data_IF_964298594460
#
_entry.id   IF_964298594460
#
_cell.length_a   1.000
_cell.length_b   1.000
_cell.length_c   1.000
_cell.angle_alpha   90.00
_cell.angle_beta   90.00
_cell.angle_gamma   90.00
#
_symmetry.space_group_name_H-M   'P 1'
#
loop_
_entity.id
_entity.type
_entity.pdbx_description
1 polymer ?
#
# COMPACT_ATOMS: atom_id res chain seq x y z
N UNK A 1 -2.31 16.37 15.83
CA UNK A 1 -1.04 17.28 16.28
C UNK A 1 -0.78 16.47 14.92
N UNK A 2 1.32 17.18 14.62
CA UNK A 2 1.85 16.18 14.00
C UNK A 2 2.53 14.96 14.48
N UNK A 3 3.05 14.02 13.13
CA UNK A 3 3.01 12.82 14.15
C UNK A 3 5.00 12.59 15.21
N UNK A 4 4.79 12.23 15.99
CA UNK A 4 6.60 12.28 16.34
C UNK A 4 7.64 11.43 16.18
N UNK A 5 8.69 11.75 15.93
CA UNK A 5 9.32 10.71 15.55
C UNK A 5 10.16 9.89 16.68
N UNK A 6 9.98 8.68 16.77
CA UNK A 6 10.28 8.01 18.02
C UNK A 6 11.98 7.35 17.74
N UNK A 7 12.23 7.40 16.41
CA UNK A 7 14.12 7.05 15.70
C UNK A 7 13.57 6.39 14.43
N UNK A 8 15.23 5.56 14.39
CA UNK A 8 15.15 5.46 12.59
C UNK A 8 15.75 3.98 13.39
N UNK A 9 15.29 3.14 12.42
CA UNK A 9 15.22 1.72 12.23
C UNK A 9 17.14 1.75 11.22
N UNK A 10 17.94 1.31 10.75
CA UNK A 10 19.06 1.73 9.77
C UNK A 10 18.16 0.14 9.20
N UNK A 11 18.23 0.06 7.45
CA UNK A 11 18.41 -0.84 6.94
C UNK A 11 19.56 -1.10 5.80
N UNK A 12 20.31 -2.23 5.81
CA UNK A 12 21.27 -2.20 4.82
C UNK A 12 21.21 -2.14 3.74
N UNK A 13 22.43 -0.95 2.96
CA UNK A 13 22.13 -0.59 1.85
C UNK A 13 21.02 0.37 1.23
N UNK A 14 20.29 0.72 2.43
CA UNK A 14 19.10 2.14 2.55
C UNK A 14 19.54 3.04 1.75
N UNK A 15 20.63 3.60 1.97
CA UNK A 15 21.01 5.25 1.72
C UNK A 15 21.07 5.24 0.00
N UNK A 16 20.11 6.39 0.04
CA UNK A 16 20.27 6.58 -1.94
C UNK A 16 19.43 5.60 -2.65
N UNK A 17 18.73 4.40 -1.62
CA UNK A 17 18.25 3.33 -2.54
C UNK A 17 16.84 3.59 -2.81
N UNK A 18 16.09 2.73 -3.73
CA UNK A 18 14.72 2.51 -4.68
C UNK A 18 14.12 1.39 -3.26
N UNK A 19 12.56 2.71 -2.98
CA UNK A 19 12.10 1.35 -1.91
C UNK A 19 10.43 1.38 -2.45
N UNK A 20 9.67 0.43 -2.72
CA UNK A 20 8.24 0.85 -3.12
C UNK A 20 7.47 0.47 -1.98
N UNK A 21 6.51 -0.15 -1.98
CA UNK A 21 5.24 -0.60 -1.16
C UNK A 21 5.48 -1.38 0.26
N UNK A 22 5.56 -1.17 1.64
CA UNK A 22 5.44 -2.03 2.65
C UNK A 22 3.99 -2.12 3.69
N UNK A 23 4.01 -3.38 4.20
CA UNK A 23 3.01 -3.78 4.93
C UNK A 23 3.39 -4.49 6.44
N UNK A 24 2.54 -3.95 7.34
CA UNK A 24 2.80 -4.74 8.49
C UNK A 24 1.82 -6.11 8.93
N UNK A 25 2.30 -7.10 9.16
CA UNK A 25 1.42 -8.07 9.68
C UNK A 25 1.52 -8.22 10.74
N UNK A 26 0.45 -8.59 11.53
CA UNK A 26 0.38 -8.17 13.17
C UNK A 26 0.08 -9.62 13.75
N UNK A 27 -0.06 -10.55 13.15
CA UNK A 27 0.22 -11.75 13.62
C UNK A 27 1.51 -12.23 14.07
N UNK A 28 2.58 -11.51 13.63
CA UNK A 28 3.85 -12.05 13.53
C UNK A 28 4.69 -10.70 14.25
N UNK A 29 4.58 -9.62 14.39
CA UNK A 29 4.67 -8.09 14.54
C UNK A 29 5.66 -7.76 13.53
N UNK A 30 5.91 -8.10 12.38
CA UNK A 30 6.85 -7.65 11.57
C UNK A 30 6.50 -6.89 10.56
N UNK A 31 7.08 -6.05 9.96
CA UNK A 31 6.99 -5.15 8.64
C UNK A 31 7.88 -5.70 7.61
N UNK A 32 7.07 -5.81 6.23
CA UNK A 32 8.05 -6.09 5.07
C UNK A 32 8.02 -4.87 4.57
N UNK A 33 8.77 -4.71 3.78
CA UNK A 33 8.95 -3.78 2.72
C UNK A 33 9.87 -4.12 1.66
N UNK A 34 9.42 -3.69 0.44
CA UNK A 34 9.73 -4.17 -0.82
C UNK A 34 11.13 -2.97 -1.01
N UNK A 35 12.04 -3.36 -1.13
CA UNK A 35 13.62 -2.82 -1.34
C UNK A 35 13.90 -3.17 -3.06
N UNK A 36 12.97 -2.38 -4.27
CA UNK A 36 12.86 -2.38 -5.49
C UNK A 36 13.99 -2.72 -6.00
N UNK A 37 15.35 -1.90 -5.53
CA UNK A 37 16.62 -1.57 -6.52
C UNK A 37 17.57 -2.96 -5.64
N UNK A 38 17.86 -3.26 -4.48
CA UNK A 38 18.24 -4.30 -4.62
C UNK A 38 17.63 -5.88 -4.81
N UNK A 39 16.26 -5.81 -5.42
CA UNK A 39 15.34 -7.44 -5.50
C UNK A 39 15.54 -8.42 -4.45
N UNK A 40 14.84 -7.82 -3.02
CA UNK A 40 15.14 -8.17 -1.86
C UNK A 40 13.61 -7.76 -1.01
N UNK A 41 13.45 -8.63 -0.16
CA UNK A 41 12.24 -7.90 1.09
C UNK A 41 13.27 -7.46 2.23
N UNK A 42 13.05 -6.50 2.88
CA UNK A 42 13.33 -6.22 4.31
C UNK A 42 12.59 -6.63 5.42
N UNK A 43 12.77 -6.99 6.44
CA UNK A 43 11.90 -7.25 7.64
C UNK A 43 12.76 -6.54 8.59
N UNK A 44 11.58 -5.98 9.26
CA UNK A 44 11.39 -5.06 11.01
C UNK A 44 11.01 -5.91 11.81
N UNK A 45 11.46 -6.14 13.19
CA UNK A 45 10.88 -6.56 13.84
C UNK A 45 10.10 -5.32 14.81
N UNK A 46 8.87 -5.14 14.72
CA UNK A 46 7.97 -4.29 15.47
C UNK A 46 8.20 -4.00 16.78
N UNK A 47 8.19 -5.04 17.99
CA UNK A 47 8.54 -4.67 19.13
C UNK A 47 9.88 -4.64 19.62
N UNK A 48 10.92 -5.07 19.09
CA UNK A 48 12.49 -4.86 19.31
C UNK A 48 12.85 -3.29 18.29
N UNK A 49 12.33 -3.10 17.40
CA UNK A 49 12.38 -1.82 16.51
C UNK A 49 14.19 -2.32 15.91
N UNK A 50 13.79 -3.08 15.10
CA UNK A 50 15.27 -3.73 14.57
C UNK A 50 14.94 -4.55 13.16
N UNK A 51 15.85 -4.66 12.20
CA UNK A 51 15.49 -4.45 11.12
C UNK A 51 16.42 -6.08 11.55
N UNK A 52 15.55 -7.14 11.37
CA UNK A 52 16.50 -8.44 11.60
C UNK A 52 16.67 -9.46 10.36
N UNK A 53 15.93 -9.41 8.97
CA UNK A 53 16.09 -10.08 7.95
C UNK A 53 16.31 -9.52 6.43
N UNK A 54 16.91 -9.86 5.42
CA UNK A 54 16.91 -9.25 3.91
C UNK A 54 17.14 -10.56 2.98
N UNK A 55 15.58 -10.69 2.69
CA UNK A 55 15.12 -11.87 2.33
C UNK A 55 15.67 -11.91 0.60
N UNK A 56 16.18 -12.60 -0.18
CA UNK A 56 16.55 -12.00 -1.54
C UNK A 56 15.85 -12.81 -2.44
N UNK A 57 15.66 -12.45 -4.06
CA UNK A 57 15.54 -13.22 -4.43
C UNK A 57 13.53 -12.86 -4.81
N UNK A 58 13.64 -11.54 -4.97
CA UNK A 58 12.28 -10.93 -5.28
C UNK A 58 12.24 -9.75 -6.66
N UNK A 59 13.24 -10.03 -7.76
CA UNK A 59 12.82 -9.58 -9.17
C UNK A 59 12.28 -8.33 -9.34
N UNK A 60 12.57 -6.70 -9.18
CA UNK A 60 11.91 -5.70 -9.19
C UNK A 60 10.76 -5.24 -8.07
N UNK A 61 10.93 -6.19 -6.97
CA UNK A 61 10.02 -6.15 -6.10
C UNK A 61 9.13 -4.86 -5.49
N UNK A 62 7.86 -4.81 -5.97
CA UNK A 62 6.82 -3.34 -5.86
C UNK A 62 5.85 -3.64 -4.69
N UNK A 63 4.86 -4.57 -4.44
CA UNK A 63 3.72 -4.40 -3.92
C UNK A 63 4.50 -5.32 -2.84
N UNK A 64 4.13 -4.89 -1.63
CA UNK A 64 4.34 -5.90 -0.22
C UNK A 64 3.22 -5.87 0.34
N UNK A 65 2.02 -6.86 0.95
CA UNK A 65 0.77 -6.92 1.34
C UNK A 65 0.86 -8.21 2.42
N UNK A 66 0.65 -7.54 3.40
CA UNK A 66 0.24 -8.51 4.59
C UNK A 66 -0.91 -9.13 5.28
N UNK A 67 -1.39 -10.41 5.68
CA UNK A 67 -2.41 -10.52 5.85
C UNK A 67 -2.48 -12.27 6.56
N UNK A 68 -2.93 -11.99 8.40
CA UNK A 68 -2.91 -12.99 9.11
C UNK A 68 -1.56 -13.75 8.70
N UNK A 69 -0.41 -13.27 8.77
CA UNK A 69 0.80 -14.26 9.09
C UNK A 69 1.10 -14.59 7.09
N UNK A 70 0.32 -14.28 5.92
CA UNK A 70 0.93 -14.66 4.88
C UNK A 70 0.56 -12.84 4.30
N UNK A 71 2.23 -13.07 3.47
CA UNK A 71 2.69 -12.17 2.54
C UNK A 71 2.42 -12.31 1.24
N UNK A 72 2.24 -11.34 0.38
CA UNK A 72 1.75 -11.48 -1.08
C UNK A 72 2.98 -10.49 -1.76
N UNK A 73 3.73 -10.49 -2.60
CA UNK A 73 4.75 -9.56 -3.58
C UNK A 73 4.47 -9.57 -4.47
N UNK A 74 4.68 -8.71 -5.33
CA UNK A 74 5.10 -8.33 -7.03
C UNK A 74 6.52 -8.03 -7.21
N UNK A 75 6.33 -8.79 -8.37
CA UNK A 75 7.92 -8.52 -8.66
C UNK A 75 7.70 -8.31 -10.21
N UNK A 76 8.09 -7.22 -10.66
CA UNK A 76 8.33 -6.48 -11.46
C UNK A 76 9.42 -7.00 -12.83
N UNK A 77 10.50 -7.20 -12.16
CA UNK A 77 11.30 -7.82 -12.98
C UNK A 77 11.35 -9.14 -13.67
N UNK A 78 10.50 -10.08 -12.53
CA UNK A 78 10.14 -11.12 -13.23
C UNK A 78 8.71 -11.54 -13.35
N UNK A 79 7.64 -10.93 -13.52
CA UNK A 79 5.87 -10.67 -13.95
C UNK A 79 5.91 -11.80 -13.07
N UNK A 80 6.06 -11.95 -11.58
CA UNK A 80 5.45 -13.05 -10.67
C UNK A 80 4.58 -12.08 -9.39
N UNK A 81 3.87 -13.08 -8.79
CA UNK A 81 3.50 -12.77 -7.67
C UNK A 81 4.10 -14.17 -6.50
N UNK A 82 4.38 -13.54 -5.78
CA UNK A 82 4.95 -14.49 -4.73
C UNK A 82 4.61 -14.38 -3.35
N UNK A 83 3.96 -15.44 -2.77
CA UNK A 83 3.37 -15.78 -1.29
C UNK A 83 4.35 -16.75 -0.66
N UNK A 84 4.48 -16.00 0.57
CA UNK A 84 5.36 -16.41 1.43
C UNK A 84 4.26 -16.92 3.10
N UNK A 85 5.35 -17.24 3.74
CA UNK A 85 5.01 -17.15 5.29
C UNK A 85 5.61 -16.05 5.90
N UNK A 86 4.99 -15.49 6.59
CA UNK A 86 5.65 -14.54 7.47
C UNK A 86 6.26 -14.81 8.63
N UNK A 87 6.51 -16.16 9.30
CA UNK A 87 6.49 -16.27 10.64
C UNK A 87 8.54 -16.82 9.84
N UNK A 88 8.00 -17.60 8.91
CA UNK A 88 9.25 -18.86 8.88
C UNK A 88 9.72 -18.35 7.07
N UNK A 89 9.20 -17.30 6.41
CA UNK A 89 9.57 -16.94 5.09
C UNK A 89 9.51 -18.11 4.24
N UNK A 90 9.11 -18.75 4.27
CA UNK A 90 8.80 -20.25 3.28
C UNK A 90 8.17 -19.52 2.40
N UNK A 91 8.71 -19.75 1.08
CA UNK A 91 7.82 -19.94 -0.44
C UNK A 91 7.40 -20.82 -0.43
N UNK A 92 5.52 -20.38 0.13
CA UNK A 92 4.39 -21.17 -0.28
C UNK A 92 4.20 -21.16 -2.15
N UNK A 93 4.25 -20.03 -2.79
CA UNK A 93 4.03 -20.41 -4.30
C UNK A 93 4.18 -19.15 -5.04
N UNK A 94 4.45 -19.29 -6.12
CA UNK A 94 5.52 -18.37 -6.77
C UNK A 94 4.24 -18.30 -8.52
N UNK A 95 3.32 -17.31 -8.91
CA UNK A 95 2.88 -17.64 -9.96
C UNK A 95 2.08 -16.49 -10.54
N UNK A 96 2.72 -16.63 -11.97
CA UNK A 96 2.73 -15.84 -13.03
C UNK A 96 1.80 -14.59 -12.92
N UNK A 97 2.46 -13.65 -13.28
CA UNK A 97 1.74 -12.46 -13.62
C UNK A 97 1.24 -11.71 -14.72
N UNK A 98 0.51 -11.10 -15.41
CA UNK A 98 0.72 -9.66 -16.53
C UNK A 98 2.02 -9.37 -16.34
N UNK A 99 2.74 -8.36 -17.49
CA UNK A 99 3.91 -7.42 -17.08
C UNK A 99 3.68 -6.35 -16.20
N UNK A 100 4.95 -6.15 -15.07
CA UNK A 100 4.87 -4.89 -14.49
C UNK A 100 4.30 -5.06 -13.17
N UNK A 101 4.09 -6.18 -12.75
CA UNK A 101 2.85 -6.65 -11.35
C UNK A 101 3.00 -5.18 -10.32
N UNK A 102 2.40 -4.69 -9.55
CA UNK A 102 2.39 -3.12 -9.04
C UNK A 102 1.83 -3.01 -8.02
N UNK A 103 0.34 -2.71 -7.72
CA UNK A 103 -0.52 -2.58 -7.01
C UNK A 103 -0.63 -4.59 -6.45
N UNK A 104 -1.24 -4.78 -5.19
CA UNK A 104 -1.63 -6.20 -4.42
C UNK A 104 -2.41 -5.95 -3.17
N UNK A 105 -3.13 -7.04 -3.40
CA UNK A 105 -4.07 -7.35 -2.39
C UNK A 105 -3.93 -8.80 -1.75
N UNK A 106 -4.14 -9.16 -0.50
CA UNK A 106 -3.72 -10.71 -0.04
C UNK A 106 -5.43 -10.51 0.24
N UNK A 107 -6.06 -11.82 0.62
CA UNK A 107 -7.32 -11.89 1.55
C UNK A 107 -7.30 -13.92 1.66
N UNK A 108 -6.45 -13.86 2.95
CA UNK A 108 -6.51 -15.44 3.12
C UNK A 108 -7.56 -16.00 3.64
N UNK A 109 -8.69 -15.52 4.01
CA UNK A 109 -10.04 -15.87 4.52
C UNK A 109 -10.91 -16.52 3.19
N UNK A 110 -10.52 -15.58 1.70
CA UNK A 110 -10.85 -16.11 0.26
C UNK A 110 -10.18 -16.70 -0.05
N UNK A 111 -8.30 -17.31 0.39
CA UNK A 111 -7.44 -17.69 -0.32
C UNK A 111 -6.89 -17.21 -1.99
N UNK A 112 -7.19 -15.83 -1.86
CA UNK A 112 -7.03 -14.59 -3.15
C UNK A 112 -5.61 -14.06 -3.05
N UNK A 113 -4.81 -14.24 -3.98
CA UNK A 113 -3.89 -12.79 -4.20
C UNK A 113 -4.92 -12.20 -5.59
N UNK A 114 -4.51 -10.62 -5.34
CA UNK A 114 -4.69 -9.75 -6.10
C UNK A 114 -3.59 -9.22 -6.46
N UNK A 115 -3.65 -9.02 -8.17
CA UNK A 115 -2.10 -7.83 -8.51
C UNK A 115 -2.74 -6.96 -9.36
N UNK A 116 -2.34 -5.99 -9.61
CA UNK A 116 -2.67 -4.85 -10.66
C UNK A 116 -1.10 -4.79 -11.44
N UNK A 117 -1.82 -5.25 -13.11
CA UNK A 117 -0.61 -4.89 -13.47
C UNK A 117 -0.40 -3.93 -14.59
N UNK A 118 0.90 -3.00 -14.61
CA UNK A 118 0.99 -2.31 -15.28
C UNK A 118 0.65 -1.92 -16.72
N UNK A 119 1.33 -3.52 -17.17
CA UNK A 119 1.69 -3.92 -18.83
C UNK A 119 2.83 -3.42 -19.17
N UNK A 120 3.06 -3.82 -20.91
CA UNK A 120 3.95 -3.38 -21.45
C UNK A 120 3.51 -2.72 -22.74
N UNK A 121 4.82 -3.00 -23.58
CA UNK A 121 4.12 -2.55 -25.05
C UNK A 121 3.43 -4.04 -25.80
N UNK A 122 3.57 -5.36 -25.62
CA UNK A 122 3.21 -6.36 -25.84
C UNK A 122 1.78 -7.01 -25.37
N UNK A 123 1.57 -6.44 -23.86
CA UNK A 123 0.57 -6.65 -23.17
C UNK A 123 -0.04 -5.47 -22.60
N UNK A 124 -1.19 -4.89 -22.50
CA UNK A 124 -2.17 -3.64 -22.01
C UNK A 124 -1.90 -4.13 -20.07
N UNK A 125 -2.09 -3.30 -19.24
CA UNK A 125 -2.25 -3.03 -18.27
C UNK A 125 -4.25 -3.81 -17.70
N UNK A 126 -3.35 -5.07 -16.80
CA UNK A 126 -4.45 -5.69 -16.06
C UNK A 126 -4.61 -5.98 -14.81
N UNK A 127 -5.80 -6.05 -14.54
CA UNK A 127 -6.19 -6.92 -12.95
C UNK A 127 -5.91 -8.22 -12.72
N UNK A 128 -5.57 -9.36 -11.61
CA UNK A 128 -5.66 -10.30 -11.86
C UNK A 128 -6.34 -10.94 -10.25
N UNK A 129 -7.12 -11.97 -10.63
CA UNK A 129 -7.17 -12.59 -9.33
C UNK A 129 -6.54 -13.88 -9.25
N UNK A 130 -6.07 -14.38 -8.12
CA UNK A 130 -5.20 -15.57 -7.93
C UNK A 130 -5.61 -16.87 -6.95
N UNK A 131 -6.34 -17.57 -7.44
CA UNK A 131 -6.57 -18.77 -6.11
C UNK A 131 -5.32 -19.19 -5.41
N UNK A 132 -5.01 -18.83 -4.12
CA UNK A 132 -3.90 -19.23 -4.04
C UNK A 132 -3.22 -20.81 -4.08
N UNK A 133 -4.16 -21.69 -3.73
CA UNK A 133 -4.43 -23.09 -2.98
C UNK A 133 -4.56 -23.86 -4.80
N UNK A 134 -5.50 -23.60 -5.36
CA UNK A 134 -6.19 -23.96 -6.41
C UNK A 134 -5.56 -23.68 -7.78
N UNK A 135 -4.26 -22.44 -7.41
CA UNK A 135 -3.38 -22.19 -8.71
C UNK A 135 -4.22 -21.79 -9.76
N UNK A 136 -5.47 -21.08 -9.81
CA UNK A 136 -6.33 -20.49 -11.07
C UNK A 136 -6.26 -19.26 -10.76
N UNK A 137 -6.61 -18.81 -12.22
CA UNK A 137 -6.45 -17.44 -12.35
C UNK A 137 -7.63 -16.29 -12.88
N UNK A 138 -8.02 -15.57 -12.92
CA UNK A 138 -8.52 -14.83 -13.67
C UNK A 138 -7.86 -13.50 -14.05
N UNK A 139 -8.11 -12.66 -14.83
CA UNK A 139 -7.94 -11.51 -15.50
C UNK A 139 -9.24 -11.11 -15.83
N UNK A 140 -8.66 -9.26 -15.94
CA UNK A 140 -9.45 -8.67 -16.86
C UNK A 140 -8.93 -7.20 -17.38
N UNK A 141 -8.65 -6.56 -18.50
CA UNK A 141 -8.62 -6.04 -18.95
C UNK A 141 -8.69 -4.36 -18.67
N UNK A 142 -7.93 -3.57 -18.17
CA UNK A 142 -7.57 -2.36 -17.36
C UNK A 142 -7.95 -1.25 -18.45
N UNK A 143 -8.49 0.09 -18.48
CA UNK A 143 -8.50 1.22 -19.23
C UNK A 143 -7.66 1.98 -19.33
N UNK A 144 -6.81 1.69 -18.28
CA UNK A 144 -5.54 2.42 -18.03
C UNK A 144 -4.65 1.90 -16.85
N UNK A 145 -3.58 2.95 -16.76
CA UNK A 145 -2.46 2.23 -15.83
C UNK A 145 -2.83 2.36 -14.41
N UNK A 146 -2.86 0.91 -13.87
CA UNK A 146 -3.19 0.81 -12.26
C UNK A 146 -2.39 1.31 -11.43
N UNK A 147 -2.57 1.73 -10.16
CA UNK A 147 -1.89 2.04 -9.22
C UNK A 147 -2.30 0.90 -8.28
N UNK A 148 -2.69 1.51 -6.75
CA UNK A 148 -2.51 0.97 -5.79
C UNK A 148 -4.55 0.13 -5.55
N UNK A 149 -4.54 -0.95 -4.74
CA UNK A 149 -5.69 -1.45 -4.57
C UNK A 149 -5.59 -1.83 -3.61
N UNK A 150 -7.06 -2.01 -2.76
CA UNK A 150 -7.79 -2.37 -1.69
C UNK A 150 -8.93 -3.45 -1.67
N UNK A 151 -9.25 -3.75 -0.65
CA UNK A 151 -10.41 -4.72 -0.64
C UNK A 151 -11.56 -4.70 0.04
N UNK A 152 -12.66 -4.53 0.47
CA UNK A 152 -13.33 -5.42 0.89
C UNK A 152 -14.27 -6.86 0.79
N UNK A 153 -13.50 -7.34 1.52
CA UNK A 153 -14.16 -8.98 1.99
C UNK A 153 -15.24 -9.00 2.21
N UNK A 154 -16.12 -8.09 3.51
CA UNK A 154 -17.56 -8.34 3.27
C UNK A 154 -18.58 -8.27 2.39
N UNK A 155 -17.94 -7.43 1.66
CA UNK A 155 -18.61 -7.10 0.24
C UNK A 155 -18.15 -7.40 -0.51
N UNK A 156 -17.08 -8.54 -0.83
CA UNK A 156 -17.08 -9.39 -1.84
C UNK A 156 -15.80 -8.30 -3.22
N UNK A 157 -15.55 -6.79 -2.93
CA UNK A 157 -14.95 -6.23 -4.02
C UNK A 157 -13.36 -5.80 -3.68
N UNK A 158 -12.72 -5.52 -4.84
CA UNK A 158 -11.15 -4.90 -5.30
C UNK A 158 -12.09 -3.41 -5.18
N UNK A 159 -11.58 -2.38 -5.03
CA UNK A 159 -11.02 -1.12 -5.44
C UNK A 159 -9.36 -0.88 -6.00
N UNK A 160 -9.57 -0.31 -7.20
CA UNK A 160 -8.41 0.20 -7.94
C UNK A 160 -7.97 1.19 -8.34
N UNK A 161 -7.20 2.29 -7.81
CA UNK A 161 -7.12 3.35 -8.68
C UNK A 161 -6.49 3.43 -9.78
N UNK A 162 -7.31 4.06 -10.95
CA UNK A 162 -6.44 3.93 -12.06
C UNK A 162 -5.87 5.25 -12.23
N UNK A 163 -4.54 5.27 -13.07
CA UNK A 163 -4.08 7.19 -12.98
C UNK A 163 -4.67 7.82 -14.18
N UNK A 164 -5.13 7.41 -15.34
CA UNK A 164 -5.55 7.73 -16.66
C UNK A 164 -6.19 7.06 -17.15
N UNK A 165 -7.06 7.46 -17.64
CA UNK A 165 -8.37 8.17 -16.65
C UNK A 165 -8.56 7.93 -15.44
N UNK A 166 -8.56 9.10 -14.82
CA UNK A 166 -8.11 9.19 -13.01
C UNK A 166 -9.37 9.05 -12.56
N UNK A 167 -9.83 7.56 -12.28
CA UNK A 167 -10.80 7.05 -11.46
C UNK A 167 -10.55 5.81 -10.32
N UNK A 168 -11.53 5.00 -9.69
CA UNK A 168 -11.44 4.41 -8.70
C UNK A 168 -12.39 2.76 -10.09
N UNK A 169 -11.71 2.25 -10.18
CA UNK A 169 -12.39 0.67 -10.92
C UNK A 169 -12.71 -0.33 -9.49
N UNK A 170 -14.01 -0.65 -9.49
CA UNK A 170 -14.77 -1.62 -8.56
C UNK A 170 -14.95 -2.75 -9.47
N UNK A 171 -14.42 -4.21 -9.20
CA UNK A 171 -15.02 -5.55 -9.34
C UNK A 171 -15.15 -6.47 -8.33
N UNK A 172 -16.08 -7.27 -8.41
CA UNK A 172 -16.28 -8.30 -7.84
C UNK A 172 -15.35 -9.49 -7.98
N UNK A 173 -15.08 -10.08 -6.22
CA UNK A 173 -14.30 -11.08 -6.30
C UNK A 173 -14.87 -12.24 -6.14
N UNK A 174 -14.34 -13.69 -6.24
CA UNK A 174 -13.29 -13.69 -6.74
C UNK A 174 -12.70 -13.37 -8.12
N UNK A 175 -14.26 -13.20 -9.00
CA UNK A 175 -14.45 -13.50 -10.20
C UNK A 175 -13.96 -12.47 -11.38
N UNK A 176 -13.68 -11.18 -10.58
CA UNK A 176 -13.64 -9.81 -10.82
C UNK A 176 -14.66 -9.23 -12.20
N UNK A 177 -15.83 -9.92 -11.35
CA UNK A 177 -16.94 -9.94 -12.73
C UNK A 177 -17.43 -8.33 -11.90
N UNK A 178 -19.12 -7.60 -12.10
CA UNK A 178 -19.58 -6.64 -11.94
C UNK A 178 -18.59 -5.70 -12.07
N UNK A 179 -17.66 -5.29 -13.05
CA UNK A 179 -17.18 -4.29 -13.46
C UNK A 179 -17.59 -2.21 -13.08
N UNK A 180 -16.97 -1.81 -12.25
CA UNK A 180 -18.03 -0.21 -12.24
C UNK A 180 -16.53 0.86 -12.10
N UNK A 181 -17.11 1.77 -13.36
CA UNK A 181 -15.96 2.52 -12.87
C UNK A 181 -16.14 3.97 -12.05
N UNK A 182 -15.45 4.62 -11.50
CA UNK A 182 -16.05 5.52 -10.41
C UNK A 182 -15.04 7.13 -10.63
N UNK A 183 -15.55 7.88 -11.73
CA UNK A 183 -14.49 9.15 -12.36
C UNK A 183 -14.50 9.83 -10.64
N UNK A 184 -12.90 10.25 -10.64
CA UNK A 184 -12.96 11.24 -9.79
C UNK A 184 -12.49 12.84 -10.02
N UNK A 185 -12.52 13.70 -9.07
CA UNK A 185 -12.36 15.02 -9.34
C UNK A 185 -10.99 15.29 -10.01
N UNK A 186 -10.03 14.95 -9.34
CA UNK A 186 -9.04 14.87 -9.21
C UNK A 186 -8.08 13.93 -10.47
N UNK A 187 -7.14 14.74 -10.89
CA UNK A 187 -6.30 14.12 -11.98
C UNK A 187 -5.25 12.95 -11.08
N UNK A 188 -5.42 11.68 -11.54
CA UNK A 188 -3.61 10.99 -11.58
C UNK A 188 -3.59 10.31 -10.33
N UNK A 189 -5.38 9.71 -10.11
CA UNK A 189 -5.38 8.67 -8.79
C UNK A 189 -4.15 7.45 -8.66
N UNK A 190 -3.87 7.61 -7.52
CA UNK A 190 -2.31 6.82 -6.87
C UNK A 190 -2.80 6.05 -5.71
N UNK A 191 -2.67 6.59 -4.36
CA UNK A 191 -2.63 5.81 -3.33
C UNK A 191 -4.21 5.94 -2.99
N UNK A 192 -4.36 4.91 -2.33
CA UNK A 192 -5.67 4.02 -1.32
C UNK A 192 -6.02 3.26 -0.34
N UNK A 193 -6.64 3.89 0.00
CA UNK A 193 -7.02 3.12 1.73
C UNK A 193 -8.25 2.49 1.92
N UNK A 194 -9.14 2.02 2.93
CA UNK A 194 -10.69 2.03 3.35
C UNK A 194 -10.59 1.96 4.79
N UNK A 195 -11.53 3.20 5.19
CA UNK A 195 -12.27 3.01 6.49
C UNK A 195 -13.38 1.77 6.09
N UNK A 196 -13.33 0.52 6.83
CA UNK A 196 -14.14 -0.21 6.21
C UNK A 196 -15.28 0.05 7.70
N UNK A 197 -15.33 0.32 8.71
CA UNK A 197 -16.30 1.04 10.01
C UNK A 197 -17.29 2.17 9.08
N UNK A 198 -16.92 3.06 8.35
CA UNK A 198 -17.72 4.24 7.78
C UNK A 198 -17.92 4.15 6.77
N UNK A 199 -17.49 3.33 5.81
CA UNK A 199 -17.63 2.77 4.33
C UNK A 199 -17.07 3.70 3.68
N UNK A 200 -15.83 4.35 3.52
CA UNK A 200 -15.10 5.25 2.79
C UNK A 200 -13.75 4.90 2.05
N UNK A 201 -13.28 5.38 1.23
CA UNK A 201 -12.52 5.14 0.65
C UNK A 201 -11.42 6.36 0.75
N UNK A 202 -10.20 6.17 0.69
CA UNK A 202 -9.26 7.65 0.73
C UNK A 202 -8.04 7.55 -0.55
N UNK A 203 -8.94 8.08 -1.74
CA UNK A 203 -7.70 8.10 -3.06
C UNK A 203 -7.11 9.85 -2.96
N UNK A 204 -5.45 9.52 -2.94
CA UNK A 204 -4.61 10.72 -3.31
C UNK A 204 -4.41 10.57 -4.58
N UNK A 205 -4.25 11.85 -5.06
CA UNK A 205 -4.27 12.37 -6.39
C UNK A 205 -3.13 12.47 -6.94
N UNK A 206 -2.49 12.13 -7.91
CA UNK A 206 -1.40 13.26 -8.44
C UNK A 206 -1.55 14.60 -8.41
N UNK A 207 -2.33 15.57 -9.42
CA UNK A 207 -2.84 16.59 -9.06
C UNK A 207 -3.16 17.50 -7.57
N UNK A 208 -2.44 16.81 -6.20
CA UNK A 208 -2.33 17.25 -4.84
C UNK A 208 -3.99 17.18 -4.06
N UNK A 209 -4.43 16.11 -4.81
CA UNK A 209 -5.93 15.85 -3.58
C UNK A 209 -6.05 14.70 -2.96
N UNK A 210 -6.77 14.78 -2.00
CA UNK A 210 -7.05 13.37 -1.56
C UNK A 210 -8.73 13.25 -1.81
N UNK A 211 -8.86 12.18 -2.15
CA UNK A 211 -10.52 12.36 -2.38
C UNK A 211 -11.22 11.05 -1.58
N UNK A 212 -11.99 11.52 -0.93
CA UNK A 212 -12.96 10.88 -0.13
C UNK A 212 -14.49 10.24 -0.71
N UNK A 213 -14.67 9.11 -0.40
CA UNK A 213 -15.46 8.33 -1.50
C UNK A 213 -16.15 7.40 -0.79
N UNK A 214 -17.59 7.89 -0.79
CA UNK A 214 -18.69 6.54 -0.30
C UNK A 214 -18.05 4.72 -1.07
N UNK A 215 -17.92 3.99 -0.43
CA UNK A 215 -16.86 2.69 -0.69
C UNK A 215 -18.77 1.82 -1.25
N UNK A 216 -19.72 2.23 -1.29
CA UNK A 216 -20.80 1.42 -1.73
C UNK A 216 -21.61 2.51 -2.74
N UNK A 217 -21.60 3.14 -3.46
CA UNK A 217 -22.14 4.07 -4.11
C UNK A 217 -21.06 4.79 -5.17
N UNK A 218 -19.88 4.87 -4.97
CA UNK A 218 -18.58 5.70 -5.22
C UNK A 218 -19.04 7.16 -5.56
N UNK A 219 -20.12 7.60 -4.69
CA UNK A 219 -20.05 9.04 -4.13
C UNK A 219 -19.42 9.98 -3.73
N UNK A 220 -18.75 10.55 -4.56
CA UNK A 220 -17.41 11.71 -3.54
C UNK A 220 -18.14 12.59 -2.57
N UNK A 221 -17.68 12.50 -1.48
CA UNK A 221 -18.14 12.70 -0.14
C UNK A 221 -17.24 14.42 -0.05
N UNK A 222 -15.90 14.47 -0.28
CA UNK A 222 -15.34 15.12 0.55
C UNK A 222 -13.99 15.66 -0.32
N UNK A 223 -13.02 16.47 -1.16
CA UNK A 223 -11.93 16.77 -1.54
C UNK A 223 -10.62 17.41 -0.78
N UNK A 224 -9.72 17.10 -0.12
CA UNK A 224 -8.62 17.75 0.73
C UNK A 224 -7.89 17.93 -0.53
N UNK A 225 -6.93 19.21 -0.40
CA UNK A 225 -5.90 19.63 -0.83
C UNK A 225 -4.33 18.92 -0.23
N UNK A 226 -3.86 18.61 -1.25
CA UNK A 226 -2.46 17.70 -0.41
C UNK A 226 -1.15 18.03 -1.09
N UNK A 227 -0.02 18.42 -0.60
CA UNK A 227 1.53 19.20 0.13
C UNK A 227 1.81 18.60 -2.04
N UNK A 228 1.69 17.75 -2.40
CA UNK A 228 2.25 16.92 -3.87
C UNK A 228 2.02 16.41 -4.14
N UNK A 229 2.87 15.69 -4.99
CA UNK A 229 2.20 14.21 -5.21
C UNK A 229 2.44 13.12 -4.74
N UNK A 230 1.29 12.26 -4.68
CA UNK A 230 1.23 11.45 -3.34
C UNK A 230 2.23 9.64 -3.88
N UNK A 231 2.19 9.09 -3.24
CA UNK A 231 2.82 7.89 -3.35
C UNK A 231 1.58 7.16 -2.32
N UNK A 232 2.09 6.27 -1.32
CA UNK A 232 1.68 5.20 -0.09
C UNK A 232 0.63 6.15 0.36
N UNK A 233 -0.90 6.06 0.57
CA UNK A 233 -1.61 6.27 1.40
C UNK A 233 -2.23 5.18 2.35
N UNK A 234 -2.22 5.74 3.49
CA UNK A 234 -3.20 4.70 4.84
C UNK A 234 -3.99 5.43 5.79
N UNK A 235 -5.04 4.04 6.15
CA UNK A 235 -6.00 5.40 7.01
C UNK A 235 -5.44 4.37 8.11
N UNK A 236 -5.60 5.18 9.33
CA UNK A 236 -5.86 4.23 11.04
C UNK A 236 -6.53 4.25 11.86
N UNK A 237 -7.21 3.18 11.85
CA UNK A 237 -8.49 2.74 12.06
C UNK A 237 -8.27 3.43 13.75
N UNK A 238 -7.55 3.38 14.07
CA UNK A 238 -7.31 3.54 15.46
C UNK A 238 -7.52 5.10 15.74
N UNK A 239 -6.81 5.60 15.00
CA UNK A 239 -6.86 7.07 15.05
C UNK A 239 -7.81 8.00 14.11
N UNK A 240 -8.39 7.29 13.16
CA UNK A 240 -9.26 7.77 12.72
C UNK A 240 -8.65 9.01 11.52
N UNK A 241 -7.62 8.53 11.28
CA UNK A 241 -6.56 9.80 10.49
C UNK A 241 -6.28 8.89 9.01
N UNK A 242 -5.89 10.02 7.80
CA UNK A 242 -5.11 9.40 6.64
C UNK A 242 -4.13 9.96 6.60
N UNK A 243 -3.51 8.87 6.05
CA UNK A 243 -1.72 9.45 6.54
C UNK A 243 -1.42 9.08 4.58
N UNK A 244 -0.91 10.18 4.15
CA UNK A 244 -0.36 10.20 2.46
C UNK A 244 1.05 10.61 2.67
N UNK A 245 1.95 9.73 1.80
CA UNK A 245 3.00 9.99 1.77
C UNK A 245 3.22 10.68 0.64
N UNK A 246 4.47 11.95 0.84
CA UNK A 246 4.79 12.62 -0.81
C UNK A 246 6.38 12.87 -0.43
N UNK A 247 6.73 12.17 -1.35
CA UNK A 247 8.43 11.86 -1.27
C UNK A 247 8.97 13.36 -2.18
N UNK A 248 8.09 14.35 -2.56
CA UNK A 248 8.96 15.70 -2.55
C UNK A 248 7.51 16.64 -2.45
N UNK A 249 8.60 17.25 -1.22
CA UNK A 249 9.16 17.57 -0.79
C UNK A 249 9.88 16.80 0.68
N UNK A 250 9.37 15.53 0.52
CA UNK A 250 9.19 14.67 1.83
C UNK A 250 8.97 15.03 2.95
N UNK A 251 7.62 14.73 3.04
CA UNK A 251 6.78 14.45 4.08
C UNK A 251 5.56 13.64 4.01
N UNK A 252 4.81 13.39 5.74
CA UNK A 252 4.04 13.23 5.88
C UNK A 252 2.89 13.90 5.86
N UNK A 253 1.86 14.23 4.93
CA UNK A 253 0.80 14.98 5.45
C UNK A 253 -0.66 14.07 5.51
N UNK A 254 -0.79 14.53 6.99
CA UNK A 254 -1.84 13.51 7.64
C UNK A 254 -3.13 14.35 7.87
N UNK A 255 -4.31 13.83 7.77
CA UNK A 255 -5.43 14.52 7.47
C UNK A 255 -6.32 13.51 8.72
N UNK A 256 -7.07 14.54 9.19
CA UNK A 256 -8.21 13.51 10.11
C UNK A 256 -9.51 14.00 9.30
N UNK A 257 -10.33 13.03 8.73
CA UNK A 257 -11.53 13.01 7.17
C UNK A 257 -12.97 14.31 8.49
N UNK A 258 -13.23 13.52 9.41
CA UNK A 258 -13.88 13.89 10.26
C UNK A 258 -14.01 15.07 10.98
N UNK A 259 -13.09 15.56 11.13
CA UNK A 259 -12.85 17.18 11.77
C UNK A 259 -11.76 18.43 10.76
N UNK A 260 -11.54 18.07 9.20
CA UNK A 260 -10.71 18.27 8.49
C UNK A 260 -9.43 19.13 9.28
N UNK A 261 -9.12 18.89 10.17
CA UNK A 261 -8.01 18.48 10.76
C UNK A 261 -6.51 17.80 9.74
N UNK A 262 -6.08 19.22 9.62
CA UNK A 262 -4.57 18.62 8.87
C UNK A 262 -3.23 18.94 9.73
N UNK A 263 -1.86 18.03 9.34
CA UNK A 263 -1.00 18.21 9.98
C UNK A 263 0.16 17.59 8.84
N UNK A 264 1.21 18.24 9.00
CA UNK A 264 2.28 17.93 7.91
C UNK A 264 3.97 17.80 8.95
N UNK A 265 3.99 16.47 8.57
CA UNK A 265 5.23 15.90 9.47
C UNK A 265 6.66 15.68 8.26
N UNK A 266 7.75 16.33 8.26
CA UNK A 266 9.07 16.31 7.45
C UNK A 266 9.38 15.25 7.59
N UNK A 267 10.00 14.62 6.22
CA UNK A 267 10.29 12.73 6.49
C UNK A 267 11.95 12.78 5.50
N UNK A 268 11.68 13.88 4.79
CA UNK A 268 12.93 13.91 3.67
C UNK A 268 12.74 13.45 2.68
N UNK A 269 13.42 14.00 1.55
CA UNK A 269 13.30 13.64 0.46
C UNK A 269 13.26 12.41 -0.44
N UNK A 270 12.41 11.63 -1.38
CA UNK A 270 12.54 10.36 -1.16
C UNK A 270 11.70 9.72 -0.35
N UNK A 271 11.14 10.00 0.85
CA UNK A 271 10.51 9.40 1.38
C UNK A 271 8.73 8.82 1.17
N UNK A 272 8.77 8.17 0.08
CA UNK A 272 7.59 8.17 0.12
C UNK A 272 6.87 6.57 -0.01
N UNK A 273 7.56 5.53 0.89
CA UNK A 273 6.98 4.50 1.10
C UNK A 273 6.48 4.43 2.46
N UNK A 274 5.82 3.90 2.93
CA UNK A 274 5.08 3.67 4.44
C UNK A 274 4.27 2.72 4.84
N UNK A 275 4.22 2.23 5.97
CA UNK A 275 3.48 1.03 6.55
C UNK A 275 2.82 1.80 7.35
N UNK A 276 1.74 1.00 7.73
CA UNK A 276 1.29 1.68 9.42
C UNK A 276 1.13 0.26 10.06
N UNK A 277 1.69 0.67 11.26
CA UNK A 277 1.19 -0.49 12.54
C UNK A 277 0.23 -0.35 13.70
N UNK A 278 -0.94 -0.75 13.39
CA UNK A 278 -1.83 0.04 14.34
C UNK A 278 -1.44 -0.36 16.03
N UNK A 279 -2.05 0.19 16.83
CA UNK A 279 -2.50 1.33 17.22
C UNK A 279 -2.28 2.96 16.34
N UNK A 280 -0.96 2.77 16.56
CA UNK A 280 -0.52 4.42 16.66
C UNK A 280 0.75 4.21 16.05
N UNK A 281 1.39 3.79 15.94
CA UNK A 281 2.82 3.53 14.89
C UNK A 281 2.43 3.91 13.09
N UNK A 282 3.24 4.73 12.70
CA UNK A 282 3.59 4.60 11.06
C UNK A 282 5.13 4.98 10.75
N UNK A 283 5.43 3.92 10.13
CA UNK A 283 7.07 3.57 9.55
C UNK A 283 7.15 4.12 8.58
N UNK A 284 8.39 4.94 7.99
CA UNK A 284 8.47 5.76 6.65
C UNK A 284 9.73 5.27 6.38
N UNK A 285 9.94 5.11 5.25
CA UNK A 285 11.11 4.38 4.59
C UNK A 285 11.52 5.73 4.10
N UNK A 286 12.52 5.96 4.43
CA UNK A 286 13.41 7.30 4.12
C UNK A 286 14.79 6.93 3.55
N UNK A 287 15.33 7.31 2.52
CA UNK A 287 16.16 6.82 1.67
C UNK A 287 17.14 7.65 2.12
N UNK A 288 17.12 8.77 2.32
CA UNK A 288 18.14 10.00 2.80
C UNK A 288 18.91 9.98 4.24
N UNK A 289 17.41 9.06 4.96
CA UNK A 289 18.31 8.32 6.26
C UNK A 289 18.98 7.09 6.25
N UNK A 290 18.96 6.30 5.24
CA UNK A 290 19.33 5.11 5.20
C UNK A 290 18.28 3.89 5.92
N UNK A 291 17.35 4.49 6.06
CA UNK A 291 16.54 3.56 7.28
C UNK A 291 15.19 4.21 7.28
N UNK A 292 14.44 3.74 7.98
CA UNK A 292 13.00 3.57 8.38
C UNK A 292 12.73 4.77 9.30
N UNK A 293 11.92 5.60 9.35
CA UNK A 293 11.64 6.73 10.63
C UNK A 293 10.58 6.15 11.20
N UNK A 294 10.64 5.80 12.44
CA UNK A 294 9.24 5.71 13.38
C UNK A 294 8.63 6.97 13.55
N UNK A 295 7.48 6.77 13.60
CA UNK A 295 6.45 7.83 14.20
C UNK A 295 5.64 7.21 15.15
N UNK A 296 5.49 8.12 15.69
CA UNK A 296 4.02 7.61 16.50
C UNK A 296 2.78 8.90 15.96
N UNK A 297 1.90 7.92 15.83
CA UNK A 297 0.52 8.80 15.16
C UNK A 297 -0.27 8.17 16.29
N UNK A 298 -0.34 8.68 17.77
CA UNK A 298 -1.27 9.00 19.38
C UNK A 298 -1.33 10.45 19.41
N UNK A 299 -2.12 10.86 20.28
CA UNK A 299 -2.85 12.02 20.88
C UNK A 299 -2.05 11.84 22.16
N UNK A 300 -2.05 11.51 23.03
CA UNK A 300 -1.89 10.73 23.99
C UNK A 300 -0.37 10.35 24.14
N UNK A 301 0.62 11.57 24.79
CA UNK A 301 1.79 11.37 24.93
C UNK A 301 2.08 10.54 25.88
N UNK A 302 1.69 9.57 26.94
CA UNK A 302 2.02 8.93 27.50
C UNK A 302 1.64 7.38 26.94
N UNK A 303 1.24 6.97 26.30
CA UNK A 303 1.41 6.24 25.53
C UNK A 303 2.64 5.99 24.68
N UNK A 304 3.46 6.60 24.72
CA UNK A 304 4.66 6.55 23.85
C UNK A 304 6.46 6.64 24.32
N UNK A 305 6.13 5.79 25.77
CA UNK A 305 7.27 5.25 26.76
C UNK A 305 7.58 3.63 26.44
#
# INVERSE_FOLDING_TARGET
>A
MPLKTLGVIEIPNGTDSDFDHAAFDPKTGRVFIAHTARDCIEVINHDAKQHIATLPGFPGVAGAVADEGDILTTNRGAATITWLDAATYEVKGVFPSGPLPNGAAIIKRLGLGIAACIGDADQGPVLQSINLKAVTQRAIDLPGRPRWCVTDEAAERVFLCIREPSMVLVARLPDLGDVVHWPLPSGGAHGLDIDHARKRLYAACDDGALVEIDSTSGKVTNVWPIAGVPDVTFFNPATGRVHVAIGEPGLVETIHPQTGARTRTVTGAGAHTTAIVVPDHLYVISPRHGGVLVLADSEDASRIA
#
